data_IF_859650179695
#
_entry.id   IF_859650179695
#
_cell.length_a   1.000
_cell.length_b   1.000
_cell.length_c   1.000
_cell.angle_alpha   90.00
_cell.angle_beta   90.00
_cell.angle_gamma   90.00
#
_symmetry.space_group_name_H-M   'P 1'
#
loop_
_entity.id
_entity.type
_entity.pdbx_description
1 polymer ?
#
# COMPACT_ATOMS: atom_id res chain seq x y z
N UNK A 1 38.43 18.47 -7.60
CA UNK A 1 37.20 17.17 -7.51
C UNK A 1 35.64 18.02 -7.61
N UNK A 2 34.69 17.94 -8.09
CA UNK A 2 33.33 18.14 -8.12
C UNK A 2 32.55 18.49 -6.82
N UNK A 3 33.15 17.28 -5.89
CA UNK A 3 32.25 17.06 -4.26
C UNK A 3 33.33 17.76 -3.27
N UNK A 4 34.25 18.59 -3.38
CA UNK A 4 35.44 19.61 -2.53
C UNK A 4 35.87 18.40 -1.76
N UNK A 5 35.67 17.30 -1.56
CA UNK A 5 36.53 16.54 -0.97
C UNK A 5 38.26 16.61 -0.61
N UNK A 6 38.95 18.04 -1.74
CA UNK A 6 40.39 18.18 -1.56
C UNK A 6 40.40 20.07 -1.20
N UNK A 7 39.32 20.41 -1.60
CA UNK A 7 39.06 22.24 -1.46
C UNK A 7 39.61 22.81 0.35
N UNK A 8 40.81 22.45 0.48
CA UNK A 8 40.71 22.15 2.06
C UNK A 8 40.15 22.52 3.16
N UNK A 9 39.84 23.05 3.93
CA UNK A 9 38.67 22.92 5.09
C UNK A 9 37.24 22.86 4.36
N UNK A 10 36.78 21.40 4.72
CA UNK A 10 35.57 21.05 4.44
C UNK A 10 34.29 21.97 4.86
N UNK A 11 34.60 22.55 6.05
CA UNK A 11 33.19 23.64 6.81
C UNK A 11 32.89 24.42 6.05
N UNK A 12 34.23 25.18 5.34
CA UNK A 12 34.08 26.15 4.36
C UNK A 12 33.01 25.81 2.83
N UNK A 13 32.54 23.99 2.47
CA UNK A 13 32.16 23.75 1.70
C UNK A 13 30.40 23.87 1.68
N UNK A 14 29.49 23.58 0.46
CA UNK A 14 28.11 23.48 0.56
C UNK A 14 27.62 22.88 1.89
N UNK A 15 28.59 21.65 1.53
CA UNK A 15 27.85 19.82 2.92
C UNK A 15 28.70 20.64 4.34
N UNK A 16 29.55 21.18 4.51
CA UNK A 16 30.71 20.70 5.67
C UNK A 16 30.13 20.97 6.95
N UNK A 17 29.04 21.66 7.15
CA UNK A 17 28.38 21.97 8.29
C UNK A 17 26.89 20.39 8.38
N UNK A 18 26.68 20.08 7.66
CA UNK A 18 26.05 18.23 7.55
C UNK A 18 26.58 17.62 8.75
N UNK A 19 25.94 16.89 9.84
CA UNK A 19 26.06 16.34 10.79
C UNK A 19 24.87 15.36 11.16
N UNK A 20 25.55 14.95 12.29
CA UNK A 20 24.42 13.94 13.07
C UNK A 20 22.88 14.55 13.32
N UNK A 21 23.11 15.88 13.77
CA UNK A 21 21.79 16.88 14.12
C UNK A 21 21.10 17.03 13.19
N UNK A 22 21.29 16.90 11.62
CA UNK A 22 20.45 16.86 10.47
C UNK A 22 20.06 15.77 9.64
N UNK A 23 20.03 14.63 10.64
CA UNK A 23 19.80 13.13 10.59
C UNK A 23 18.64 12.87 11.05
N UNK A 24 17.11 12.84 10.63
CA UNK A 24 15.81 12.00 11.04
C UNK A 24 15.20 13.64 11.88
N UNK A 25 15.61 14.40 11.47
CA UNK A 25 14.89 15.35 12.02
C UNK A 25 13.30 15.12 11.95
N UNK A 26 12.53 15.91 12.51
CA UNK A 26 11.07 16.54 12.59
C UNK A 26 10.32 15.95 11.33
N UNK A 27 11.24 16.83 10.23
CA UNK A 27 10.98 17.38 8.66
C UNK A 27 11.06 16.17 7.73
N UNK A 28 11.91 15.33 8.63
CA UNK A 28 12.35 14.27 7.56
C UNK A 28 11.47 13.34 7.68
N UNK A 29 11.06 13.18 8.96
CA UNK A 29 10.02 11.66 9.41
C UNK A 29 8.11 11.90 8.73
N UNK A 30 8.46 13.57 8.77
CA UNK A 30 7.04 14.04 8.42
C UNK A 30 7.09 13.76 6.87
N UNK A 31 8.18 14.06 6.45
CA UNK A 31 7.77 13.68 4.75
C UNK A 31 8.18 12.36 4.50
N UNK A 32 8.42 11.55 5.57
CA UNK A 32 8.55 10.39 5.27
C UNK A 32 7.23 9.27 5.01
N UNK A 33 6.65 10.46 6.20
CA UNK A 33 5.42 9.98 6.43
C UNK A 33 3.90 10.34 5.42
N UNK A 34 4.77 11.56 4.75
CA UNK A 34 3.88 12.26 3.67
C UNK A 34 4.05 11.77 2.11
N UNK A 35 4.75 10.78 1.99
CA UNK A 35 5.30 9.82 1.08
C UNK A 35 4.64 8.28 0.63
N UNK A 36 4.73 8.23 2.04
CA UNK A 36 4.26 6.88 2.63
C UNK A 36 2.24 6.87 2.46
N UNK A 37 1.82 8.08 2.86
CA UNK A 37 0.57 8.30 2.52
C UNK A 37 0.04 8.47 0.87
N UNK A 38 1.05 8.95 0.37
CA UNK A 38 0.67 9.65 -1.30
C UNK A 38 1.16 8.41 -2.06
N UNK A 39 1.42 8.01 -1.31
CA UNK A 39 2.13 6.14 -2.11
C UNK A 39 1.24 4.88 -1.78
N UNK A 40 0.21 4.83 -0.72
CA UNK A 40 -0.92 3.73 -0.64
C UNK A 40 -1.36 4.28 -1.92
N UNK A 41 -2.18 2.71 -2.04
CA UNK A 41 -3.09 2.88 -3.51
C UNK A 41 -4.38 1.86 -3.33
N UNK A 42 -5.49 2.95 -3.36
CA UNK A 42 -6.81 2.22 -2.82
C UNK A 42 -7.54 1.59 -3.89
N UNK A 43 -7.65 0.33 -3.61
CA UNK A 43 -7.76 -0.55 -5.17
C UNK A 43 -9.40 -1.20 -5.05
N UNK A 44 -10.08 -1.24 -3.99
CA UNK A 44 -11.16 -1.66 -3.78
C UNK A 44 -11.94 -0.36 -2.28
N UNK A 45 -13.14 0.27 -3.06
CA UNK A 45 -14.14 0.59 -1.19
C UNK A 45 -15.21 0.33 -1.59
N UNK A 46 -16.08 -0.27 -0.90
CA UNK A 46 -17.44 -0.72 -0.27
C UNK A 46 -17.79 -0.12 0.34
N UNK A 47 -17.16 1.30 1.39
CA UNK A 47 -17.79 2.11 2.39
C UNK A 47 -16.83 1.58 3.49
N UNK A 48 -15.66 0.84 4.01
CA UNK A 48 -14.94 0.48 4.84
C UNK A 48 -13.87 1.20 5.21
N UNK A 49 -13.59 2.42 4.14
CA UNK A 49 -12.47 3.12 5.09
C UNK A 49 -13.13 4.95 5.69
N UNK A 50 -12.38 5.61 5.78
CA UNK A 50 -12.83 6.53 6.93
C UNK A 50 -14.08 6.73 8.47
N UNK A 51 -13.15 5.42 8.80
CA UNK A 51 -13.74 5.18 10.28
C UNK A 51 -13.60 6.26 11.30
N UNK A 52 -14.36 6.34 11.95
CA UNK A 52 -14.63 7.40 13.07
C UNK A 52 -13.71 6.93 14.37
N UNK A 53 -12.30 7.91 14.18
CA UNK A 53 -11.32 7.96 15.49
C UNK A 53 -12.03 7.45 16.61
N UNK A 54 -13.59 7.73 16.90
CA UNK A 54 -14.11 7.55 18.35
C UNK A 54 -15.21 6.26 18.51
N UNK A 55 -14.87 5.26 17.73
CA UNK A 55 -15.56 4.18 17.12
C UNK A 55 -15.57 3.41 18.91
N UNK A 56 -16.73 2.83 19.13
CA UNK A 56 -16.54 1.78 20.10
C UNK A 56 -15.98 0.44 19.33
N UNK A 57 -16.10 0.84 18.57
CA UNK A 57 -15.67 -0.91 17.55
C UNK A 57 -14.82 -1.82 18.21
N UNK A 58 -14.15 -2.99 18.22
CA UNK A 58 -13.08 -3.74 18.12
C UNK A 58 -12.33 -3.68 17.20
N UNK A 59 -11.25 -3.60 16.57
CA UNK A 59 -10.36 -4.17 15.54
C UNK A 59 -9.80 -5.22 16.14
N UNK A 60 -9.36 -6.00 14.81
CA UNK A 60 -8.51 -6.84 14.78
C UNK A 60 -7.25 -7.06 14.15
N UNK A 61 -5.96 -6.99 13.97
CA UNK A 61 -5.07 -6.96 12.79
C UNK A 61 -4.52 -8.09 12.55
N UNK A 62 -4.66 -8.98 11.82
CA UNK A 62 -4.00 -10.42 11.14
C UNK A 62 -3.52 -10.51 9.84
N UNK A 63 -2.51 -10.90 9.95
CA UNK A 63 -1.91 -11.45 8.94
C UNK A 63 -0.12 -10.75 9.00
N UNK A 64 0.91 -11.99 8.17
CA UNK A 64 2.16 -12.17 8.53
C UNK A 64 2.41 -10.45 8.61
N UNK A 65 1.90 -9.49 7.98
CA UNK A 65 2.78 -7.87 7.99
C UNK A 65 2.08 -7.50 8.64
N UNK A 66 0.96 -7.82 9.83
CA UNK A 66 0.26 -6.97 11.00
C UNK A 66 1.58 -6.37 12.21
N UNK A 67 2.50 -6.43 12.36
CA UNK A 67 3.35 -5.90 13.50
C UNK A 67 4.49 -6.19 12.53
N UNK A 68 4.72 -5.81 11.11
CA UNK A 68 6.20 -6.15 10.31
C UNK A 68 6.58 -4.58 10.59
N UNK A 69 8.14 -5.19 11.18
CA UNK A 69 9.47 -3.76 10.67
C UNK A 69 10.12 -3.89 9.25
N UNK A 70 10.88 -5.07 9.30
CA UNK A 70 11.74 -5.35 8.16
C UNK A 70 11.12 -5.64 6.92
N UNK A 71 9.74 -5.87 7.00
CA UNK A 71 9.09 -6.22 5.49
C UNK A 71 8.78 -4.54 4.68
N UNK A 72 8.48 -3.45 5.87
CA UNK A 72 7.69 -2.22 5.51
C UNK A 72 9.63 -1.32 5.02
N UNK A 73 10.50 -1.80 4.91
CA UNK A 73 11.55 -1.05 4.65
C UNK A 73 12.48 -1.19 3.23
N UNK A 74 11.33 -2.73 2.57
CA UNK A 74 12.57 -3.46 1.88
C UNK A 74 13.97 -3.52 1.56
N UNK A 75 14.61 -3.43 0.77
CA UNK A 75 16.08 -3.94 0.36
C UNK A 75 17.18 -2.59 0.35
N UNK A 76 18.05 -2.30 0.32
CA UNK A 76 18.44 -0.91 0.11
C UNK A 76 18.25 0.23 0.85
N UNK A 77 17.77 -0.72 2.26
CA UNK A 77 17.35 0.47 3.48
C UNK A 77 18.65 0.71 4.77
N UNK A 78 18.39 1.51 4.98
CA UNK A 78 19.16 1.95 6.51
C UNK A 78 18.44 1.52 7.54
N UNK A 79 19.17 1.71 8.93
CA UNK A 79 18.50 1.68 9.67
C UNK A 79 17.62 2.85 10.25
N UNK A 80 16.45 2.60 10.29
CA UNK A 80 15.65 4.61 10.87
C UNK A 80 15.44 4.25 12.23
N UNK A 81 15.72 5.68 12.58
CA UNK A 81 15.16 6.18 13.70
C UNK A 81 14.39 5.71 14.91
N UNK A 82 13.04 5.69 13.81
CA UNK A 82 11.87 4.54 14.40
C UNK A 82 11.70 3.97 13.42
N UNK A 83 10.28 2.67 14.21
CA UNK A 83 9.16 2.25 13.04
C UNK A 83 7.54 2.87 13.91
N UNK A 84 6.67 2.55 12.93
CA UNK A 84 5.39 2.13 13.49
C UNK A 84 4.74 0.68 12.90
N UNK A 85 4.65 0.00 12.91
CA UNK A 85 4.14 -1.16 12.30
C UNK A 85 2.59 -0.83 12.29
N UNK A 86 1.84 -1.73 11.37
CA UNK A 86 0.33 -1.63 10.96
C UNK A 86 -0.40 -1.27 12.50
N UNK A 87 -0.12 -2.53 13.21
CA UNK A 87 -0.73 -2.74 14.34
C UNK A 87 -0.33 -1.47 15.36
N UNK A 88 0.76 -0.99 15.25
CA UNK A 88 1.16 0.33 16.31
C UNK A 88 0.48 1.33 15.72
N UNK A 89 -0.06 1.89 14.40
CA UNK A 89 -0.57 2.70 13.72
C UNK A 89 -1.88 2.92 13.73
N UNK A 90 -2.96 1.44 14.16
CA UNK A 90 -3.84 1.46 14.39
C UNK A 90 -4.24 1.96 15.87
N UNK A 91 -3.26 1.59 16.92
CA UNK A 91 -3.30 1.65 18.29
C UNK A 91 -3.21 3.11 18.15
N UNK A 92 -3.10 3.61 17.43
CA UNK A 92 -2.66 5.49 18.12
C UNK A 92 -4.04 5.83 17.51
N UNK A 93 -4.94 5.34 17.01
CA UNK A 93 -6.46 5.69 17.09
C UNK A 93 -7.62 4.93 17.15
N UNK A 94 -7.33 3.51 17.67
CA UNK A 94 -8.60 3.02 18.26
C UNK A 94 -7.95 2.02 19.76
N UNK A 95 -8.97 2.17 20.67
CA UNK A 95 -8.11 1.93 21.65
C UNK A 95 -8.35 0.03 22.05
N UNK A 96 -9.21 -0.73 21.35
CA UNK A 96 -9.04 -1.72 21.73
C UNK A 96 -8.75 -2.39 20.35
N UNK A 97 -7.72 -2.62 20.02
CA UNK A 97 -6.63 -3.45 18.92
C UNK A 97 -6.23 -4.66 18.96
N UNK A 98 -6.73 -5.85 18.68
CA UNK A 98 -5.79 -6.78 18.98
C UNK A 98 -5.18 -7.57 18.07
N UNK A 99 -4.01 -8.13 17.87
CA UNK A 99 -3.28 -9.07 16.72
C UNK A 99 -3.09 -10.31 16.91
N UNK A 100 -3.45 -11.12 15.98
CA UNK A 100 -3.09 -12.24 15.65
C UNK A 100 -2.44 -12.66 14.41
N UNK A 101 -1.05 -13.54 13.74
CA UNK A 101 -0.40 -13.42 13.08
C UNK A 101 -0.95 -14.25 11.96
N UNK A 102 -2.30 -15.30 12.05
CA UNK A 102 -2.57 -16.55 11.15
C UNK A 102 -1.58 -16.84 10.54
N UNK A 103 -1.07 -16.38 9.97
CA UNK A 103 0.20 -16.82 9.11
C UNK A 103 1.68 -16.55 9.46
N UNK A 104 2.78 -17.05 10.06
CA UNK A 104 3.34 -16.92 10.84
C UNK A 104 4.50 -17.17 9.84
N UNK A 105 4.77 -17.43 8.62
CA UNK A 105 5.77 -17.55 7.84
C UNK A 105 4.84 -17.36 6.63
N UNK A 106 5.46 -16.36 5.28
CA UNK A 106 5.00 -16.02 4.28
C UNK A 106 4.79 -17.41 3.67
N UNK A 107 5.58 -18.57 3.19
CA UNK A 107 5.09 -19.61 3.10
C UNK A 107 3.50 -20.36 3.35
N UNK A 108 2.87 -19.45 4.91
CA UNK A 108 1.38 -19.96 5.12
C UNK A 108 1.25 -21.47 5.34
N UNK A 109 1.34 -22.49 5.93
CA UNK A 109 1.42 -23.67 5.94
C UNK A 109 0.74 -24.26 7.12
N UNK A 110 0.27 -23.31 7.94
CA UNK A 110 -0.43 -23.72 9.37
C UNK A 110 -1.85 -23.43 9.34
N UNK A 111 -2.66 -24.46 8.72
CA UNK A 111 -4.19 -24.42 8.62
C UNK A 111 -4.48 -24.09 10.45
N UNK A 112 -4.12 -25.04 11.57
CA UNK A 112 -4.64 -24.53 12.81
C UNK A 112 -4.46 -23.05 12.88
N UNK A 113 -3.15 -22.39 12.83
CA UNK A 113 -2.90 -20.80 13.00
C UNK A 113 -3.98 -19.85 12.44
N UNK A 114 -4.25 -20.63 10.85
CA UNK A 114 -5.57 -19.92 10.06
C UNK A 114 -6.64 -20.00 10.90
N UNK A 115 -7.37 -21.49 11.12
CA UNK A 115 -8.69 -21.62 11.88
C UNK A 115 -8.44 -20.76 13.08
N UNK A 116 -7.50 -20.80 14.23
CA UNK A 116 -7.42 -19.96 15.47
C UNK A 116 -7.34 -18.47 15.20
N UNK A 117 -6.77 -17.64 13.97
CA UNK A 117 -7.16 -16.31 13.28
C UNK A 117 -8.51 -15.91 13.01
N UNK A 118 -9.03 -17.14 12.23
CA UNK A 118 -10.52 -17.20 11.89
C UNK A 118 -11.62 -17.16 13.11
N UNK A 119 -11.34 -17.53 13.87
CA UNK A 119 -12.41 -17.56 15.76
C UNK A 119 -11.93 -16.14 15.79
N UNK A 120 -10.98 -15.67 16.10
CA UNK A 120 -10.76 -14.19 16.33
C UNK A 120 -11.70 -13.18 15.97
N UNK A 121 -11.35 -13.38 14.37
CA UNK A 121 -11.96 -12.47 13.59
C UNK A 121 -13.60 -12.26 13.54
N UNK A 122 -14.18 -13.66 14.07
CA UNK A 122 -16.18 -13.60 14.35
C UNK A 122 -16.42 -12.85 15.29
N UNK A 123 -15.49 -12.56 16.54
CA UNK A 123 -15.83 -11.59 17.70
C UNK A 123 -15.51 -10.28 17.92
N UNK A 124 -15.11 -9.96 16.59
CA UNK A 124 -14.75 -8.40 16.37
C UNK A 124 -15.32 -7.53 15.36
N UNK A 125 -15.81 -6.34 15.08
CA UNK A 125 -16.53 -5.49 14.44
C UNK A 125 -15.71 -5.18 13.16
N UNK A 126 -14.37 -4.99 12.63
CA UNK A 126 -13.74 -4.81 12.17
C UNK A 126 -12.17 -5.34 11.83
N UNK A 127 -12.14 -5.85 11.04
CA UNK A 127 -10.74 -7.02 10.32
C UNK A 127 -9.81 -6.46 9.45
N UNK A 128 -8.22 -6.15 10.23
CA UNK A 128 -7.71 -5.34 9.10
C UNK A 128 -6.58 -6.70 8.99
N UNK A 129 -7.28 -6.75 7.69
CA UNK A 129 -5.93 -8.24 7.11
C UNK A 129 -4.74 -7.30 6.34
N UNK A 130 -3.46 -7.73 7.11
CA UNK A 130 -2.05 -7.09 6.48
C UNK A 130 -1.62 -8.64 5.97
N UNK A 131 -1.53 -9.19 4.75
CA UNK A 131 -1.22 -9.72 3.60
C UNK A 131 -0.33 -9.31 2.88
N UNK A 132 0.49 -10.14 2.01
CA UNK A 132 1.00 -10.16 0.66
C UNK A 132 2.60 -11.21 1.34
N UNK A 133 3.75 -10.38 0.90
CA UNK A 133 5.25 -10.74 0.76
C UNK A 133 6.00 -10.24 1.53
N UNK A 134 7.44 -10.03 1.69
CA UNK A 134 8.04 -9.42 2.36
C UNK A 134 9.74 -10.24 1.72
N UNK A 135 10.86 -9.87 1.67
CA UNK A 135 12.05 -10.05 1.09
C UNK A 135 12.47 -11.48 1.32
N UNK A 136 12.02 -12.32 1.63
CA UNK A 136 12.36 -13.71 1.78
C UNK A 136 11.68 -14.44 0.79
N UNK A 137 10.79 -13.82 -0.41
CA UNK A 137 10.20 -14.42 -1.62
C UNK A 137 10.38 -13.41 -2.88
N UNK A 138 10.86 -11.91 -2.55
CA UNK A 138 11.18 -10.62 -3.42
C UNK A 138 11.87 -10.12 -3.17
N UNK A 139 13.71 -10.33 -3.73
CA UNK A 139 14.82 -10.02 -3.11
C UNK A 139 15.83 -9.52 -4.27
N UNK A 140 16.84 -8.97 -4.21
CA UNK A 140 17.41 -8.85 -5.51
C UNK A 140 18.22 -10.50 -5.03
N UNK A 141 19.06 -11.06 -6.64
CA UNK A 141 18.66 -12.59 -7.08
C UNK A 141 17.73 -13.39 -6.65
N UNK A 142 16.98 -12.74 -6.08
CA UNK A 142 15.27 -13.71 -5.55
C UNK A 142 14.14 -13.37 -6.65
N UNK A 143 14.19 -13.90 -7.58
CA UNK A 143 13.08 -13.60 -8.45
C UNK A 143 11.60 -14.49 -8.04
N UNK A 144 10.41 -14.05 -7.60
CA UNK A 144 9.11 -15.19 -7.62
C UNK A 144 8.27 -14.87 -8.97
N UNK A 145 8.33 -16.02 -9.49
CA UNK A 145 7.87 -16.30 -10.62
C UNK A 145 6.15 -16.37 -10.81
N UNK A 146 5.56 -16.40 -9.61
CA UNK A 146 4.58 -16.39 -9.42
C UNK A 146 3.79 -14.86 -9.17
N UNK A 147 2.26 -14.57 -9.25
CA UNK A 147 1.59 -13.43 -9.11
C UNK A 147 0.93 -13.59 -8.22
N UNK A 148 0.27 -14.71 -7.12
CA UNK A 148 -0.24 -15.22 -6.46
C UNK A 148 -0.28 -14.71 -4.58
N UNK A 149 -0.90 -14.75 -3.89
CA UNK A 149 -0.57 -14.80 -2.33
C UNK A 149 -0.09 -16.28 -2.43
N UNK A 150 1.07 -16.38 -1.25
CA UNK A 150 1.88 -17.43 -1.23
C UNK A 150 0.44 -18.34 0.61
N UNK A 151 0.78 -19.58 -0.06
CA UNK A 151 0.56 -20.64 0.86
C UNK A 151 -1.46 -20.40 1.00
N UNK A 152 -1.51 -20.82 2.36
CA UNK A 152 -3.12 -20.37 3.05
C UNK A 152 -3.37 -18.73 3.33
N UNK A 153 -2.60 -17.68 2.73
CA UNK A 153 -2.87 -16.77 2.64
C UNK A 153 -4.17 -15.84 2.11
N UNK A 154 -4.29 -16.56 0.61
CA UNK A 154 -5.24 -16.23 0.39
C UNK A 154 -6.61 -17.01 1.02
N UNK A 155 -6.31 -18.72 1.14
CA UNK A 155 -7.58 -19.59 1.91
C UNK A 155 -8.20 -18.64 3.26
N UNK A 156 -7.13 -18.30 4.16
CA UNK A 156 -7.12 -17.39 5.52
C UNK A 156 -8.32 -16.30 5.03
N UNK A 157 -8.08 -15.59 4.26
CA UNK A 157 -8.84 -13.91 3.29
C UNK A 157 -10.03 -14.59 3.36
N UNK A 158 -10.15 -15.81 2.77
CA UNK A 158 -11.59 -16.50 1.80
C UNK A 158 -12.35 -16.93 3.45
N UNK A 159 -11.74 -18.16 4.70
CA UNK A 159 -12.83 -18.45 5.40
C UNK A 159 -12.97 -17.44 6.35
N UNK A 160 -12.03 -16.52 6.49
CA UNK A 160 -12.74 -15.20 7.36
C UNK A 160 -13.89 -14.56 6.64
N UNK A 161 -13.50 -14.18 5.53
CA UNK A 161 -14.65 -13.86 4.91
C UNK A 161 -16.35 -14.78 5.19
N UNK A 162 -16.08 -15.81 5.04
CA UNK A 162 -17.02 -16.63 5.42
C UNK A 162 -17.33 -16.87 6.90
N UNK A 163 -16.76 -16.50 7.79
CA UNK A 163 -17.11 -16.89 8.86
C UNK A 163 -17.30 -15.33 10.05
N UNK A 164 -16.84 -14.34 9.86
CA UNK A 164 -16.99 -12.61 10.11
C UNK A 164 -18.45 -12.44 9.79
N UNK A 165 -18.63 -11.39 11.25
CA UNK A 165 -20.02 -11.04 10.62
C UNK A 165 -19.12 -9.16 10.16
N UNK A 166 -18.14 -9.14 10.60
CA UNK A 166 -17.47 -7.65 10.37
C UNK A 166 -16.96 -7.09 9.03
N UNK A 167 -16.61 -5.89 9.33
CA UNK A 167 -16.08 -5.31 7.73
C UNK A 167 -14.54 -5.53 8.12
N UNK A 168 -14.26 -6.10 6.72
CA UNK A 168 -13.05 -7.04 6.37
C UNK A 168 -12.24 -5.47 5.50
N UNK A 169 -11.03 -5.00 5.48
CA UNK A 169 -9.86 -4.27 4.93
C UNK A 169 -9.03 -5.29 4.66
N UNK A 170 -8.44 -5.37 3.36
CA UNK A 170 -7.30 -5.78 3.21
C UNK A 170 -6.55 -4.83 2.39
N UNK A 171 -5.25 -5.35 3.39
CA UNK A 171 -3.80 -4.47 2.97
C UNK A 171 -3.31 -5.34 2.29
N UNK A 172 -2.21 -5.36 0.89
CA UNK A 172 -1.52 -5.73 0.55
C UNK A 172 0.03 -4.77 0.74
N UNK A 173 0.98 -6.09 1.37
CA UNK A 173 2.21 -5.71 1.27
C UNK A 173 3.01 -6.03 0.40
N UNK A 174 3.24 -5.73 -0.77
CA UNK A 174 4.32 -6.19 -1.23
C UNK A 174 4.95 -4.93 -2.63
N UNK A 175 6.13 -5.37 -3.02
CA UNK A 175 6.45 -4.70 -4.70
C UNK A 175 5.83 -5.36 -5.73
N UNK A 176 5.83 -6.83 -5.82
CA UNK A 176 5.80 -7.21 -6.75
C UNK A 176 3.83 -7.28 -6.81
N UNK A 177 3.22 -7.18 -8.09
CA UNK A 177 1.92 -7.85 -8.14
C UNK A 177 1.39 -8.65 -7.65
N UNK A 178 0.09 -8.94 -6.68
CA UNK A 178 -0.67 -9.79 -6.59
C UNK A 178 -1.60 -10.17 -7.44
N UNK A 179 -2.01 -11.04 -7.52
CA UNK A 179 -3.46 -10.99 -8.17
C UNK A 179 -4.62 -11.50 -6.80
N UNK A 180 -5.53 -10.34 -6.51
CA UNK A 180 -6.37 -10.33 -5.58
C UNK A 180 -7.54 -10.25 -6.00
N UNK A 181 -8.10 -10.97 -7.24
CA UNK A 181 -9.45 -10.72 -7.98
C UNK A 181 -10.14 -11.62 -7.21
N UNK A 182 -9.59 -12.56 -6.25
CA UNK A 182 -10.74 -13.71 -5.38
C UNK A 182 -11.19 -12.55 -4.38
N UNK A 183 -10.60 -11.40 -3.86
CA UNK A 183 -11.35 -10.94 -2.81
C UNK A 183 -12.18 -9.53 -3.18
N UNK A 184 -11.85 -9.32 -4.41
CA UNK A 184 -13.05 -8.44 -5.30
C UNK A 184 -14.53 -8.98 -4.93
N UNK A 185 -14.63 -10.27 -4.93
CA UNK A 185 -15.94 -11.23 -5.27
C UNK A 185 -16.37 -11.26 -3.78
N UNK A 186 -15.48 -11.42 -2.63
CA UNK A 186 -15.81 -11.52 -1.25
C UNK A 186 -16.70 -10.12 -0.62
N UNK A 187 -18.05 -10.42 -0.19
CA UNK A 187 -18.96 -9.44 0.24
C UNK A 187 -18.83 -9.36 1.73
N UNK A 188 -17.65 -9.32 2.54
CA UNK A 188 -17.22 -8.71 3.71
C UNK A 188 -16.15 -8.19 3.38
N UNK A 189 -15.00 -8.33 2.52
CA UNK A 189 -13.63 -7.30 2.05
C UNK A 189 -14.61 -5.93 0.88
N UNK A 190 -14.18 -5.07 2.29
CA UNK A 190 -15.18 -3.43 1.90
C UNK A 190 -14.03 -2.56 1.88
N UNK A 191 -13.27 -2.89 1.86
CA UNK A 191 -11.96 -2.16 1.43
C UNK A 191 -10.90 -3.03 1.10
N UNK A 192 -10.14 -2.66 -0.15
CA UNK A 192 -8.75 -3.34 -0.29
C UNK A 192 -7.54 -1.91 -0.59
N UNK A 193 -6.30 -2.20 0.11
CA UNK A 193 -5.16 -0.96 -0.25
C UNK A 193 -4.14 -1.78 -0.69
N UNK A 194 -3.88 -1.15 -1.22
CA UNK A 194 -1.75 -1.93 -1.39
C UNK A 194 -1.18 -0.34 -1.14
N UNK A 195 -0.18 -1.20 -0.47
CA UNK A 195 1.00 -0.12 0.40
C UNK A 195 2.23 -0.30 -0.45
N UNK A 196 2.46 -1.37 -1.16
CA UNK A 196 4.11 -1.41 -1.36
C UNK A 196 4.90 -1.67 0.34
N UNK A 197 6.18 -1.09 -0.03
CA UNK A 197 7.12 -1.19 1.19
C UNK A 197 6.91 -0.13 1.70
N UNK A 198 6.08 0.33 3.16
CA UNK A 198 5.95 1.86 3.09
C UNK A 198 6.77 2.83 3.92
N UNK A 199 7.92 2.11 3.97
CA UNK A 199 8.84 2.77 5.36
C UNK A 199 8.71 2.91 6.74
N UNK A 200 9.10 3.73 7.29
CA UNK A 200 9.56 3.58 8.72
C UNK A 200 7.95 4.58 9.56
N UNK A 201 7.60 4.94 8.72
CA UNK A 201 6.06 5.63 8.86
C UNK A 201 4.91 4.73 8.98
N UNK A 202 5.17 3.81 7.67
CA UNK A 202 4.08 3.27 7.11
C UNK A 202 2.56 2.58 8.00
N UNK A 203 3.36 2.33 9.26
CA UNK A 203 1.99 1.88 9.93
C UNK A 203 0.85 3.06 10.23
N UNK A 204 1.73 4.27 10.66
CA UNK A 204 1.11 5.57 10.55
C UNK A 204 0.44 5.88 9.33
N UNK A 205 0.91 5.78 8.10
CA UNK A 205 0.03 5.97 7.08
C UNK A 205 -1.19 5.42 6.80
N UNK A 206 -1.31 3.83 6.82
CA UNK A 206 -2.13 2.76 6.69
C UNK A 206 -3.08 2.95 7.47
N UNK A 207 -2.79 3.79 9.22
CA UNK A 207 -3.72 3.70 10.19
C UNK A 207 -5.20 5.36 9.47
N UNK A 208 -3.87 6.00 9.07
CA UNK A 208 -4.48 7.51 8.94
C UNK A 208 -5.49 7.79 7.45
N UNK A 209 -5.05 6.61 6.49
CA UNK A 209 -6.56 6.04 5.67
C UNK A 209 -7.41 5.48 5.88
N UNK A 210 -6.83 4.22 6.85
CA UNK A 210 -8.51 3.30 7.13
C UNK A 210 -9.63 4.47 8.00
N UNK A 211 -8.69 5.46 9.08
CA UNK A 211 -9.45 6.05 9.83
C UNK A 211 -9.71 7.70 9.34
N UNK A 212 -9.14 8.06 7.91
CA UNK A 212 -9.59 9.10 7.15
C UNK A 212 -9.58 10.40 7.23
N UNK A 213 -8.43 10.29 8.01
CA UNK A 213 -7.22 11.51 8.10
C UNK A 213 -6.36 12.01 6.97
N UNK A 214 -6.47 10.71 6.27
CA UNK A 214 -6.08 11.01 4.35
C UNK A 214 -6.52 10.12 3.18
N UNK A 215 -7.16 10.58 2.41
CA UNK A 215 -7.97 10.35 1.17
C UNK A 215 -6.95 9.45 0.61
N UNK A 216 -6.97 8.09 0.00
CA UNK A 216 -5.91 7.94 -0.80
C UNK A 216 -6.09 7.82 -1.82
N UNK A 217 -5.53 8.00 -2.57
CA UNK A 217 -5.89 8.61 -4.43
C UNK A 217 -6.13 7.42 -4.72
N UNK A 218 -6.95 7.35 -6.08
CA UNK A 218 -7.29 5.90 -6.68
C UNK A 218 -6.41 6.41 -8.05
N UNK A 219 -5.21 5.37 -8.05
CA UNK A 219 -4.22 5.53 -9.02
C UNK A 219 -4.71 3.84 -9.64
N UNK A 220 -4.65 3.81 -11.22
CA UNK A 220 -4.24 2.72 -11.87
C UNK A 220 -2.76 2.75 -12.13
N UNK A 221 -2.56 2.23 -11.48
CA UNK A 221 -0.74 2.01 -12.18
C UNK A 221 -0.58 1.01 -13.30
N UNK A 222 0.09 0.76 -14.33
CA UNK A 222 0.62 -0.28 -15.16
C UNK A 222 1.25 -1.51 -14.19
N UNK A 223 1.44 -1.11 -12.76
CA UNK A 223 1.70 -2.56 -11.75
C UNK A 223 0.15 -2.71 -10.87
N UNK A 224 -0.77 -2.24 -11.48
CA UNK A 224 -2.09 -2.96 -10.99
C UNK A 224 -2.21 -4.18 -10.65
N UNK A 225 -2.10 -4.36 -9.43
CA UNK A 225 -2.38 -6.05 -8.84
C UNK A 225 -3.66 -7.34 -9.30
N UNK A 226 -4.57 -6.00 -10.31
CA UNK A 226 -5.65 -6.68 -10.95
C UNK A 226 -5.31 -7.63 -12.14
N UNK A 227 -4.67 -8.47 -12.23
CA UNK A 227 -4.89 -8.93 -13.65
C UNK A 227 -4.12 -8.76 -14.32
N UNK A 228 -2.54 -9.23 -14.74
CA UNK A 228 -1.99 -9.14 -15.82
C UNK A 228 -2.16 -10.28 -16.45
N UNK A 229 -2.26 -9.69 -18.37
CA UNK A 229 -2.27 -11.00 -19.14
C UNK A 229 -1.52 -11.65 -19.20
N UNK A 230 -1.33 -12.53 -18.96
CA UNK A 230 -0.01 -13.74 -19.19
C UNK A 230 0.91 -13.17 -20.25
N UNK A 231 2.45 -13.19 -19.79
CA UNK A 231 3.21 -12.67 -20.23
C UNK A 231 3.86 -13.69 -20.82
N UNK A 232 2.39 -14.17 -22.32
CA UNK A 232 3.26 -14.87 -23.38
C UNK A 232 2.57 -13.90 -24.95
N UNK A 233 3.17 -13.49 -25.62
CA UNK A 233 3.37 -12.95 -27.02
C UNK A 233 1.84 -13.48 -27.30
N UNK A 234 0.76 -13.32 -27.13
CA UNK A 234 -0.59 -13.98 -28.61
C UNK A 234 -1.47 -12.93 -28.51
N UNK A 235 -1.50 -12.56 -29.60
CA UNK A 235 -3.22 -12.08 -29.79
C UNK A 235 -3.20 -10.18 -29.32
N UNK A 236 -3.38 -9.53 -30.15
CA UNK A 236 -3.60 -7.83 -30.23
C UNK A 236 -5.23 -8.03 -29.16
N UNK A 237 -4.98 -6.92 -28.12
CA UNK A 237 -5.98 -6.47 -27.45
C UNK A 237 -7.01 -5.60 -28.70
N UNK A 238 -8.53 -5.84 -28.76
CA UNK A 238 -9.23 -4.76 -30.01
C UNK A 238 -9.90 -3.85 -28.61
N UNK A 239 -8.62 -2.74 -28.73
CA UNK A 239 -9.30 -1.69 -27.99
C UNK A 239 -10.34 -1.30 -27.83
N UNK A 240 -11.08 -1.14 -26.60
CA UNK A 240 -12.70 -0.86 -26.66
C UNK A 240 -12.53 0.32 -27.30
N UNK A 241 -14.23 0.48 -28.42
CA UNK A 241 -14.65 1.75 -28.68
C UNK A 241 -14.63 3.16 -27.99
N UNK A 242 -13.52 3.29 -27.13
CA UNK A 242 -13.39 5.01 -27.02
C UNK A 242 -13.72 5.78 -28.39
N UNK A 243 -14.56 6.91 -27.82
CA UNK A 243 -14.78 8.08 -29.12
C UNK A 243 -13.64 8.29 -29.09
N UNK A 244 -12.60 8.19 -30.18
CA UNK A 244 -11.96 8.87 -30.94
C UNK A 244 -12.00 9.93 -31.72
N UNK A 245 -11.33 11.13 -31.73
CA UNK A 245 -11.57 12.28 -32.32
C UNK A 245 -10.81 11.82 -33.38
N UNK A 246 -11.22 11.34 -34.46
CA UNK A 246 -10.50 11.61 -36.02
C UNK A 246 -9.52 12.67 -36.01
N UNK A 247 -8.40 13.63 -35.96
CA UNK A 247 -8.41 14.58 -36.60
C UNK A 247 -7.52 14.25 -37.67
N UNK A 248 -7.78 14.24 -39.01
CA UNK A 248 -7.43 14.01 -39.87
C UNK A 248 -6.70 14.76 -40.76
N UNK A 249 -5.35 14.88 -40.25
CA UNK A 249 -4.59 15.32 -41.16
C UNK A 249 -4.14 16.70 -39.92
N UNK A 250 -3.09 17.05 -39.29
CA UNK A 250 -2.47 18.18 -38.74
C UNK A 250 -1.57 18.14 -39.47
N UNK A 251 -0.67 19.31 -40.15
CA UNK A 251 0.33 19.94 -40.51
C UNK A 251 0.96 20.04 -39.09
N UNK A 252 2.24 19.08 -38.84
CA UNK A 252 3.17 19.07 -37.14
C UNK A 252 4.07 20.10 -37.92
N UNK A 253 4.29 21.34 -37.80
CA UNK A 253 5.43 22.13 -37.90
C UNK A 253 5.13 23.02 -36.71
N UNK A 254 6.02 22.95 -35.93
CA UNK A 254 5.98 23.94 -34.55
C UNK A 254 4.74 23.89 -33.76
N UNK A 255 3.96 22.70 -33.47
CA UNK A 255 3.01 22.72 -32.97
C UNK A 255 3.24 22.85 -31.37
N UNK A 256 2.88 24.08 -30.43
CA UNK A 256 2.91 23.56 -28.78
C UNK A 256 1.86 23.64 -28.62
N UNK A 257 1.27 22.02 -27.59
CA UNK A 257 -0.36 21.78 -27.52
C UNK A 257 -0.03 22.16 -25.74
N UNK A 258 -0.66 22.65 -25.41
CA UNK A 258 -1.52 23.21 -24.09
C UNK A 258 -2.52 22.36 -23.35
N UNK A 259 -2.29 21.51 -22.98
CA UNK A 259 -3.64 21.11 -22.59
C UNK A 259 -3.82 21.15 -21.06
N UNK A 260 -4.67 22.13 -20.80
CA UNK A 260 -5.51 22.53 -19.86
C UNK A 260 -7.04 21.54 -19.57
N UNK A 261 -6.56 20.79 -17.81
CA UNK A 261 -7.46 19.41 -17.57
C UNK A 261 -8.04 20.49 -15.91
N UNK A 262 -9.10 20.69 -16.13
CA UNK A 262 -10.13 21.09 -14.93
C UNK A 262 -10.35 19.73 -13.94
N UNK A 263 -10.11 19.65 -12.92
CA UNK A 263 -10.50 18.57 -12.10
C UNK A 263 -11.32 19.31 -10.72
N UNK A 264 -12.75 18.78 -10.80
CA UNK A 264 -13.68 19.71 -9.92
C UNK A 264 -14.33 17.90 -8.61
N UNK A 265 -14.08 18.59 -7.59
CA UNK A 265 -14.00 17.77 -6.47
C UNK A 265 -15.49 17.78 -5.98
N UNK A 266 -16.75 16.93 -6.33
CA UNK A 266 -17.69 16.41 -5.81
C UNK A 266 -18.16 15.96 -4.68
N UNK A 267 -17.64 15.30 -4.07
CA UNK A 267 -17.48 14.31 -3.01
C UNK A 267 -17.42 15.32 -1.25
N UNK A 268 -17.69 14.96 -0.51
CA UNK A 268 -17.51 15.42 0.67
C UNK A 268 -16.67 16.16 1.87
N UNK A 269 -15.48 14.87 1.31
CA UNK A 269 -13.98 15.13 1.51
C UNK A 269 -13.06 15.68 0.85
N UNK A 270 -12.07 16.53 1.39
CA UNK A 270 -10.94 16.77 0.01
C UNK A 270 -9.74 15.33 -0.20
N UNK A 271 -9.27 15.86 -1.23
CA UNK A 271 -8.23 14.52 -1.35
C UNK A 271 -7.55 15.14 -2.73
N UNK A 272 -6.28 14.30 -3.02
CA UNK A 272 -5.69 14.39 -3.71
C UNK A 272 -5.83 14.30 -5.60
N UNK A 273 -5.75 14.47 -5.98
CA UNK A 273 -5.93 14.30 -7.51
C UNK A 273 -4.30 13.48 -8.57
N UNK A 274 -4.74 12.49 -9.06
CA UNK A 274 -3.65 11.73 -10.29
C UNK A 274 -4.48 12.01 -11.57
N UNK A 275 -4.01 12.33 -12.60
CA UNK A 275 -4.26 12.54 -13.47
C UNK A 275 -3.17 12.17 -14.99
N UNK A 276 -3.49 10.99 -15.30
CA UNK A 276 -2.85 10.05 -16.18
C UNK A 276 -2.99 10.43 -17.81
N UNK A 277 -1.93 11.00 -18.74
CA UNK A 277 -2.64 11.17 -19.99
C UNK A 277 -1.60 10.40 -20.29
N UNK A 278 -2.16 9.51 -21.48
CA UNK A 278 -1.50 8.77 -22.51
C UNK A 278 -1.69 9.28 -23.94
#
# INVERSE_FOLDING_TARGET
MRLGFFDMDPKLHPFGNLGPLNVCTEEHQELALDVAKQGIVLLDNKGALSLSKNTTKNFIVIGPNGNAIVAMISIYAGIPSEYTTPLQGLQKYILFVTYTVGCPFMNCTDELLVGLATKAATTTDVVVLVMGLDQSIEQEDLDWENLILLGYQEKCVKDMANATNGTMILVIMSISPIDISFAKNERKVRGILWVGYPGQAGGDAIAQVICGDHNPVPKKSSLNPIGFPSVYPSKQDPYPNGQAIDVSSVNCINLQLVLVIGVRNNRPMNGDHVVLIF
#
